data_IF_702307706153
#
_entry.id   IF_702307706153
#
_cell.length_a   1.000
_cell.length_b   1.000
_cell.length_c   1.000
_cell.angle_alpha   90.00
_cell.angle_beta   90.00
_cell.angle_gamma   90.00
#
_symmetry.space_group_name_H-M   'P 1'
#
loop_
_entity.id
_entity.type
_entity.pdbx_description
1 polymer ?
#
# COMPACT_ATOMS: atom_id res chain seq x y z
N UNK A 1 52.37 31.82 -9.37
CA UNK A 1 52.25 30.74 -8.92
C UNK A 1 51.38 30.72 -7.85
N UNK A 2 49.55 31.13 -8.10
CA UNK A 2 49.02 29.67 -8.03
C UNK A 2 48.92 29.00 -6.71
N UNK A 3 48.34 29.40 -5.46
CA UNK A 3 47.94 28.40 -4.66
C UNK A 3 47.28 27.23 -4.89
N UNK A 4 47.52 25.86 -5.10
CA UNK A 4 46.72 24.84 -4.54
C UNK A 4 47.44 24.56 -3.19
N UNK A 5 46.20 24.03 -2.64
CA UNK A 5 46.04 23.46 -2.28
C UNK A 5 44.39 23.68 -1.55
N UNK A 6 43.16 23.57 -1.85
CA UNK A 6 42.13 23.15 -1.62
C UNK A 6 41.96 22.81 -0.24
N UNK A 7 41.32 22.97 1.00
CA UNK A 7 40.79 22.14 1.79
C UNK A 7 39.98 21.33 1.16
N UNK A 8 39.82 19.97 0.64
CA UNK A 8 39.20 19.22 -0.26
C UNK A 8 38.83 18.09 1.12
N UNK A 9 37.70 18.24 1.28
CA UNK A 9 37.26 17.84 2.48
C UNK A 9 37.08 16.39 3.21
N UNK A 10 37.65 16.06 4.79
CA UNK A 10 37.66 14.76 5.00
C UNK A 10 37.36 13.29 4.66
N UNK A 11 36.13 13.29 3.67
CA UNK A 11 35.76 12.19 3.22
C UNK A 11 36.62 11.36 2.41
N UNK A 12 37.33 11.87 1.32
CA UNK A 12 38.48 11.45 0.40
C UNK A 12 39.55 10.51 1.30
N UNK A 13 39.70 10.58 2.58
CA UNK A 13 40.65 9.87 3.35
C UNK A 13 39.72 8.53 3.86
N UNK A 14 38.50 8.24 4.39
CA UNK A 14 38.23 7.42 4.71
C UNK A 14 38.18 6.05 3.95
N UNK A 15 38.20 4.57 3.77
CA UNK A 15 38.37 3.85 3.71
C UNK A 15 36.57 3.26 2.95
N UNK A 16 36.56 2.86 2.01
CA UNK A 16 35.06 2.75 1.12
C UNK A 16 33.83 1.81 2.10
N UNK A 17 34.60 0.94 3.31
CA UNK A 17 33.55 0.65 4.34
C UNK A 17 33.55 1.27 5.37
N UNK A 18 34.02 2.80 5.69
CA UNK A 18 33.53 3.41 6.36
C UNK A 18 31.97 4.00 5.75
N UNK A 19 32.99 4.91 4.85
CA UNK A 19 31.64 5.33 3.59
C UNK A 19 30.16 4.35 3.29
N UNK A 20 30.29 3.15 2.93
CA UNK A 20 29.61 2.09 2.95
C UNK A 20 28.26 2.53 4.03
N UNK A 21 28.91 2.18 5.46
CA UNK A 21 28.36 2.35 6.98
C UNK A 21 28.17 3.25 6.97
N UNK A 22 28.51 4.89 6.83
CA UNK A 22 28.04 6.15 6.90
C UNK A 22 26.27 5.94 5.53
N UNK A 23 26.84 5.84 4.60
CA UNK A 23 25.16 5.84 3.71
C UNK A 23 24.49 5.00 3.98
N UNK A 24 24.29 3.57 4.50
CA UNK A 24 23.78 2.53 4.77
C UNK A 24 23.21 2.60 5.79
N UNK A 25 22.92 4.16 6.86
CA UNK A 25 21.73 4.70 7.73
C UNK A 25 21.42 6.01 6.96
N UNK A 26 21.54 6.22 5.86
CA UNK A 26 20.75 7.20 5.26
C UNK A 26 19.51 6.75 4.59
N UNK A 27 18.93 7.33 3.81
CA UNK A 27 17.87 6.67 2.55
C UNK A 27 18.38 6.51 1.27
N UNK A 28 17.48 5.24 0.90
CA UNK A 28 18.06 5.21 -0.76
C UNK A 28 17.98 6.23 -1.84
N UNK A 29 17.60 7.57 -1.06
CA UNK A 29 17.29 8.61 -1.97
C UNK A 29 18.61 9.44 -2.25
N UNK A 30 19.34 9.65 -0.52
CA UNK A 30 20.39 9.91 -0.25
C UNK A 30 21.32 9.40 -0.62
N UNK A 31 21.50 7.55 -0.51
CA UNK A 31 22.80 7.66 -1.06
C UNK A 31 23.09 8.00 -2.99
N UNK A 32 21.97 7.62 -3.61
CA UNK A 32 21.86 7.95 -5.11
C UNK A 32 22.37 8.44 -5.12
N UNK A 33 22.00 10.33 -4.34
CA UNK A 33 22.67 11.49 -3.93
C UNK A 33 23.97 11.85 -3.69
N UNK A 34 24.50 11.19 -2.95
CA UNK A 34 25.59 11.68 -2.32
C UNK A 34 26.66 10.42 -3.41
N UNK A 35 26.35 9.25 -4.19
CA UNK A 35 27.25 8.61 -5.55
C UNK A 35 27.70 9.35 -6.47
N UNK A 36 26.84 10.96 -6.02
CA UNK A 36 26.89 11.54 -7.71
C UNK A 36 28.22 12.61 -7.19
N UNK A 37 28.54 12.78 -6.11
CA UNK A 37 29.45 14.03 -5.06
C UNK A 37 30.73 13.48 -5.64
N UNK A 38 31.26 12.24 -5.50
CA UNK A 38 33.10 11.38 -5.83
C UNK A 38 32.59 10.07 -5.97
N UNK A 39 33.86 9.29 -7.02
CA UNK A 39 33.83 8.14 -7.30
C UNK A 39 33.95 7.59 -5.78
N UNK A 40 34.42 7.80 -4.94
CA UNK A 40 34.44 6.74 -3.47
C UNK A 40 33.23 6.96 -3.02
N UNK A 41 32.08 7.91 -3.18
CA UNK A 41 30.59 7.61 -2.45
C UNK A 41 29.85 6.76 -3.67
N UNK A 42 30.80 6.93 -5.01
CA UNK A 42 29.49 6.12 -5.76
C UNK A 42 29.84 4.54 -5.77
N UNK A 43 31.12 4.16 -5.68
CA UNK A 43 31.61 2.96 -5.34
C UNK A 43 31.10 2.21 -4.26
N UNK A 44 30.57 3.41 -2.93
CA UNK A 44 30.10 2.78 -1.78
C UNK A 44 29.10 2.45 -1.54
N UNK A 45 28.09 3.51 -2.63
CA UNK A 45 26.99 3.87 -2.35
C UNK A 45 26.53 2.59 -3.53
N UNK A 46 27.07 1.80 -4.40
CA UNK A 46 26.62 0.75 -5.38
C UNK A 46 26.90 -0.84 -4.58
N UNK A 47 27.34 -0.70 -2.95
CA UNK A 47 27.87 -1.74 -2.38
C UNK A 47 26.45 -2.71 -1.66
N UNK A 48 26.20 -4.01 -2.29
CA UNK A 48 25.99 -4.48 -1.55
C UNK A 48 25.21 -4.51 0.11
N UNK A 49 26.18 -4.26 0.95
CA UNK A 49 26.07 -4.54 2.19
C UNK A 49 25.20 -2.59 2.18
N UNK A 50 25.15 -1.48 1.26
CA UNK A 50 24.35 -0.38 1.48
C UNK A 50 23.17 -1.21 1.75
N UNK A 51 22.70 -1.54 0.26
CA UNK A 51 21.51 -2.07 -0.55
C UNK A 51 20.99 -3.17 0.77
N UNK A 52 21.61 -3.95 1.30
CA UNK A 52 20.91 -4.81 2.33
C UNK A 52 20.27 -3.98 3.53
N UNK A 53 20.60 -2.86 3.94
CA UNK A 53 20.21 -1.95 4.97
C UNK A 53 19.15 -1.18 4.73
N UNK A 54 18.34 -0.79 3.57
CA UNK A 54 17.52 -0.10 2.71
C UNK A 54 16.79 -1.28 2.06
N UNK A 55 16.83 -2.87 2.03
CA UNK A 55 15.65 -3.88 1.71
C UNK A 55 15.22 -3.92 3.43
N UNK A 56 13.63 -4.29 2.88
CA UNK A 56 13.47 -4.95 4.31
C UNK A 56 14.22 -6.14 4.99
N UNK A 57 14.30 -6.19 6.47
CA UNK A 57 14.42 -6.99 6.97
C UNK A 57 14.52 -8.41 6.97
N UNK A 58 12.96 -9.05 6.50
CA UNK A 58 12.60 -10.09 6.14
C UNK A 58 12.35 -9.85 4.50
N UNK A 59 12.99 -9.39 3.83
CA UNK A 59 13.05 -9.26 2.30
C UNK A 59 13.17 -10.93 2.11
N UNK A 60 13.62 -11.65 2.54
CA UNK A 60 14.18 -12.71 2.09
C UNK A 60 12.88 -14.26 2.24
N UNK A 61 12.60 -13.51 3.15
CA UNK A 61 10.96 -14.39 3.71
C UNK A 61 9.90 -13.77 2.77
N UNK A 62 9.85 -12.41 2.45
CA UNK A 62 8.94 -12.12 1.47
C UNK A 62 9.22 -12.34 -0.07
N UNK A 63 10.36 -13.02 -0.69
CA UNK A 63 11.09 -13.42 -1.36
C UNK A 63 10.18 -14.85 -1.73
N UNK A 64 10.45 -15.37 -0.67
CA UNK A 64 9.83 -16.78 -0.77
C UNK A 64 8.61 -17.43 -1.08
N UNK A 65 7.76 -15.94 -0.47
CA UNK A 65 6.19 -15.50 -1.51
C UNK A 65 6.06 -15.22 -2.46
N UNK A 66 7.06 -15.13 -3.72
CA UNK A 66 6.59 -14.62 -4.55
C UNK A 66 6.08 -15.92 -5.40
N UNK A 67 4.73 -15.40 -6.32
CA UNK A 67 4.36 -16.49 -7.32
C UNK A 67 5.31 -16.83 -8.44
N UNK A 68 5.99 -15.30 -8.95
CA UNK A 68 7.39 -15.84 -9.76
C UNK A 68 8.32 -15.48 -9.38
N UNK A 69 9.51 -16.29 -9.76
CA UNK A 69 11.00 -15.91 -9.32
C UNK A 69 11.45 -14.71 -9.73
N UNK A 70 11.61 -13.76 -8.86
CA UNK A 70 12.52 -12.50 -9.03
C UNK A 70 14.13 -12.99 -9.31
N UNK A 71 14.52 -12.83 -10.17
CA UNK A 71 16.05 -12.84 -10.62
C UNK A 71 16.87 -11.09 -10.73
N UNK A 72 17.94 -11.49 -9.70
CA UNK A 72 18.71 -9.90 -9.55
C UNK A 72 20.25 -10.37 -9.36
N UNK A 73 20.50 -9.52 -10.02
CA UNK A 73 22.51 -9.72 -9.76
C UNK A 73 23.27 -9.06 -8.37
N UNK A 74 22.10 -8.15 -8.05
CA UNK A 74 22.70 -7.46 -6.63
C UNK A 74 21.47 -7.03 -5.88
N UNK A 75 21.76 -6.76 -4.56
CA UNK A 75 20.77 -6.56 -4.24
C UNK A 75 20.00 -4.91 -4.07
N UNK A 76 21.16 -3.95 -4.53
CA UNK A 76 20.29 -2.75 -5.28
C UNK A 76 19.96 -2.97 -6.73
N UNK A 77 19.60 -4.23 -7.10
CA UNK A 77 19.11 -4.54 -9.00
C UNK A 77 17.66 -4.95 -8.00
N UNK A 78 18.02 -5.72 -7.26
CA UNK A 78 16.48 -6.56 -6.24
C UNK A 78 15.78 -5.51 -5.91
N UNK A 79 16.58 -4.16 -5.12
CA UNK A 79 15.52 -3.09 -4.25
C UNK A 79 14.88 -2.35 -5.72
N UNK A 80 15.51 -1.79 -6.49
CA UNK A 80 15.51 -1.41 -7.80
C UNK A 80 14.14 -2.26 -8.25
N UNK A 81 14.13 -3.46 -8.65
CA UNK A 81 12.86 -4.49 -9.41
C UNK A 81 12.23 -4.20 -8.06
N UNK A 82 12.16 -4.21 -6.85
CA UNK A 82 10.80 -3.97 -6.12
C UNK A 82 10.00 -2.41 -6.32
N UNK A 83 10.88 -1.58 -6.60
CA UNK A 83 10.22 -0.55 -6.49
C UNK A 83 9.27 -0.06 -8.42
N UNK A 84 9.40 -1.12 -9.24
CA UNK A 84 9.75 -0.97 -10.45
C UNK A 84 8.01 -1.17 -10.69
N UNK A 85 7.25 -2.57 -10.18
CA UNK A 85 6.39 -3.16 -10.46
C UNK A 85 5.67 -3.91 -9.19
N UNK A 86 4.84 -4.16 -9.34
CA UNK A 86 4.09 -5.26 -8.56
C UNK A 86 4.35 -6.38 -8.62
N UNK A 87 4.77 -6.92 -7.55
CA UNK A 87 5.11 -8.37 -7.58
C UNK A 87 3.79 -9.09 -6.82
N UNK A 88 3.46 -10.37 -7.52
CA UNK A 88 2.28 -10.93 -6.94
C UNK A 88 3.00 -11.89 -6.04
N UNK A 89 2.34 -12.06 -4.78
CA UNK A 89 2.93 -12.85 -3.69
C UNK A 89 1.47 -14.12 -3.26
N UNK A 90 1.53 -14.98 -2.63
CA UNK A 90 0.59 -15.82 -1.66
C UNK A 90 -0.83 -16.20 -2.75
N UNK A 91 -0.09 -17.00 -3.82
CA UNK A 91 -1.41 -17.54 -4.71
C UNK A 91 -1.67 -16.17 -5.35
N UNK A 92 -0.85 -15.08 -5.21
CA UNK A 92 -1.47 -14.21 -6.18
C UNK A 92 -2.60 -13.56 -5.40
N UNK A 93 -2.95 -13.56 -4.26
CA UNK A 93 -4.22 -12.65 -3.91
C UNK A 93 -3.83 -11.56 -3.32
N UNK A 94 -2.12 -11.20 -3.20
CA UNK A 94 -1.58 -9.93 -2.93
C UNK A 94 -0.47 -9.41 -3.34
N UNK A 95 -0.19 -8.21 -3.53
CA UNK A 95 0.64 -7.59 -4.03
C UNK A 95 1.45 -6.60 -3.52
N UNK A 96 3.11 -6.99 -3.83
CA UNK A 96 4.00 -5.96 -2.59
C UNK A 96 4.74 -5.40 -3.88
N UNK A 97 5.08 -4.29 -3.76
CA UNK A 97 5.97 -3.11 -4.23
C UNK A 97 6.88 -2.28 -2.87
N UNK A 98 8.28 -2.13 -2.74
CA UNK A 98 8.62 -0.52 -2.12
C UNK A 98 8.45 0.22 -2.58
N UNK A 99 8.51 1.51 -1.26
CA UNK A 99 7.88 3.17 -1.52
C UNK A 99 9.79 3.14 -2.02
N UNK A 100 10.23 3.91 -3.14
CA UNK A 100 10.94 4.10 -3.78
C UNK A 100 11.91 4.62 -2.87
N UNK A 101 11.57 6.10 -2.21
CA UNK A 101 11.63 6.94 -1.30
C UNK A 101 12.37 6.16 0.05
N UNK A 102 11.94 5.90 0.76
CA UNK A 102 11.96 5.26 1.91
C UNK A 102 12.12 4.14 2.21
N UNK A 103 12.77 3.32 1.42
CA UNK A 103 12.09 1.59 1.09
C UNK A 103 11.35 1.11 2.17
N UNK A 104 10.10 1.59 2.37
CA UNK A 104 9.34 0.72 3.30
C UNK A 104 8.37 -0.29 2.37
N UNK A 105 7.61 -1.21 3.01
CA UNK A 105 6.82 -1.96 2.63
C UNK A 105 5.56 -1.48 1.70
N UNK A 106 5.12 -1.37 0.66
CA UNK A 106 3.57 -1.23 0.12
C UNK A 106 2.86 -2.43 -0.02
N UNK A 107 1.87 -2.77 0.30
CA UNK A 107 1.04 -4.30 0.40
C UNK A 107 -0.37 -3.71 -0.45
N UNK A 108 -1.13 -4.58 -1.16
CA UNK A 108 -2.26 -4.37 -1.84
C UNK A 108 -2.76 -5.78 -1.38
N UNK A 109 -4.11 -5.88 -0.48
CA UNK A 109 -4.95 -7.15 -0.43
C UNK A 109 -5.95 -7.14 -1.72
N UNK A 110 -5.21 -7.90 -2.70
CA UNK A 110 -6.83 -7.97 -3.86
C UNK A 110 -7.72 -8.43 -3.33
N UNK A 111 -8.98 -8.31 -4.35
CA UNK A 111 -10.51 -8.48 -3.72
C UNK A 111 -10.84 -10.10 -3.42
N UNK A 112 -9.53 -11.28 -3.62
CA UNK A 112 -9.74 -12.79 -3.32
C UNK A 112 -9.15 -12.63 -1.89
N UNK A 113 -8.36 -11.77 -1.50
CA UNK A 113 -8.45 -11.39 0.19
C UNK A 113 -9.08 -10.89 1.13
N UNK A 114 -10.13 -9.86 0.59
CA UNK A 114 -11.09 -9.60 1.54
C UNK A 114 -12.22 -10.45 1.12
N UNK A 115 -13.06 -9.66 2.73
CA UNK A 115 -14.46 -10.37 3.09
C UNK A 115 -15.22 -9.25 2.09
N UNK A 116 -15.79 -9.58 1.12
CA UNK A 116 -16.96 -9.10 0.84
C UNK A 116 -18.38 -9.50 0.77
N UNK A 117 -19.53 -8.83 1.35
CA UNK A 117 -20.36 -9.52 1.40
C UNK A 117 -20.93 -9.90 -0.12
N UNK A 118 -22.29 -10.68 -0.30
CA UNK A 118 -22.49 -11.30 -1.32
C UNK A 118 -21.31 -11.96 -2.42
N UNK A 119 -19.69 -11.65 -2.21
CA UNK A 119 -19.26 -12.24 -3.19
C UNK A 119 -19.49 -13.57 -3.61
N UNK A 120 -19.40 -14.25 -2.66
CA UNK A 120 -19.60 -15.70 -2.52
C UNK A 120 -20.80 -16.43 -2.66
N UNK A 121 -21.94 -15.68 -3.16
CA UNK A 121 -23.12 -16.13 -3.42
C UNK A 121 -23.14 -17.36 -4.76
N UNK A 122 -23.42 -18.24 -4.64
CA UNK A 122 -23.14 -18.61 -6.11
C UNK A 122 -23.87 -18.65 -7.34
N UNK A 123 -24.56 -18.25 -7.03
CA UNK A 123 -26.19 -18.00 -8.29
C UNK A 123 -25.72 -16.26 -8.90
N UNK A 124 -24.20 -15.94 -8.45
CA UNK A 124 -24.09 -14.61 -8.90
C UNK A 124 -22.79 -14.38 -9.52
N UNK A 125 -22.27 -14.05 -10.34
CA UNK A 125 -20.88 -14.24 -11.15
C UNK A 125 -20.54 -12.99 -10.45
N UNK A 126 -20.38 -12.70 -9.14
CA UNK A 126 -19.18 -11.22 -8.91
C UNK A 126 -17.78 -11.47 -8.97
N UNK A 127 -17.49 -12.36 -10.07
CA UNK A 127 -15.37 -12.10 -10.37
C UNK A 127 -15.66 -12.22 -11.77
N UNK A 128 -14.71 -11.06 -12.08
CA UNK A 128 -14.41 -11.31 -13.39
C UNK A 128 -12.68 -10.88 -13.56
N UNK A 129 -12.36 -10.87 -14.78
CA UNK A 129 -11.00 -10.29 -15.02
C UNK A 129 -11.20 -9.09 -15.43
N UNK A 130 -9.83 -8.10 -15.20
CA UNK A 130 -9.97 -6.80 -15.95
C UNK A 130 -8.47 -6.76 -16.43
N UNK A 131 -8.27 -6.35 -17.78
CA UNK A 131 -6.91 -6.37 -18.55
C UNK A 131 -6.07 -4.96 -17.43
N UNK A 132 -6.64 -4.24 -16.64
CA UNK A 132 -5.95 -3.11 -16.16
C UNK A 132 -5.53 -3.80 -14.81
N UNK A 133 -6.12 -4.75 -14.15
CA UNK A 133 -5.65 -5.41 -12.73
C UNK A 133 -4.78 -6.21 -12.80
N UNK A 134 -3.70 -5.73 -11.75
CA UNK A 134 -2.49 -6.82 -11.36
C UNK A 134 -3.20 -8.05 -11.10
N UNK A 135 -4.30 -7.91 -10.22
CA UNK A 135 -4.56 -9.67 -10.02
C UNK A 135 -5.88 -10.13 -10.97
N UNK A 136 -5.55 -11.52 -11.06
CA UNK A 136 -6.25 -12.28 -12.23
C UNK A 136 -7.98 -12.48 -12.41
N UNK A 137 -8.38 -11.86 -10.32
CA UNK A 137 -9.79 -11.42 -10.53
C UNK A 137 -10.17 -10.26 -9.73
N UNK A 138 -11.10 -9.59 -10.18
CA UNK A 138 -11.46 -8.63 -9.48
C UNK A 138 -13.03 -9.03 -8.94
N UNK A 139 -13.54 -8.59 -7.98
CA UNK A 139 -14.83 -8.39 -7.26
C UNK A 139 -15.73 -7.12 -8.01
N UNK A 140 -16.77 -8.02 -8.74
CA UNK A 140 -17.81 -7.44 -9.24
C UNK A 140 -19.06 -7.53 -8.51
N UNK A 141 -19.59 -6.36 -7.67
CA UNK A 141 -20.55 -6.08 -6.89
C UNK A 141 -21.67 -6.30 -7.98
N UNK A 142 -22.71 -7.06 -7.78
CA UNK A 142 -23.93 -7.35 -8.56
C UNK A 142 -25.15 -7.55 -7.59
N UNK A 143 -25.78 -6.43 -7.71
CA UNK A 143 -26.81 -6.36 -6.80
C UNK A 143 -27.17 -6.53 -5.65
N UNK A 144 -26.30 -5.81 -4.98
CA UNK A 144 -26.03 -5.80 -3.29
C UNK A 144 -26.89 -5.50 -2.79
N UNK A 145 -27.93 -6.13 -1.81
CA UNK A 145 -28.49 -5.30 -0.77
C UNK A 145 -27.91 -4.63 0.44
N UNK A 146 -26.39 -5.11 0.65
CA UNK A 146 -25.91 -4.46 1.37
C UNK A 146 -23.92 -4.77 1.02
N UNK A 147 -23.60 -3.31 1.17
CA UNK A 147 -21.81 -2.86 0.99
C UNK A 147 -21.50 -3.06 2.10
N UNK A 148 -20.82 -4.21 2.44
CA UNK A 148 -19.50 -4.29 3.60
C UNK A 148 -18.10 -4.87 2.92
N UNK A 149 -17.15 -4.33 2.75
CA UNK A 149 -15.79 -4.87 2.43
C UNK A 149 -14.55 -4.78 3.47
N UNK A 150 -13.88 -6.06 3.79
CA UNK A 150 -13.23 -5.80 4.92
C UNK A 150 -11.91 -6.74 4.53
N UNK A 151 -10.54 -5.85 4.75
CA UNK A 151 -9.76 -6.29 4.94
C UNK A 151 -8.87 -6.88 6.05
N UNK A 152 -7.57 -7.93 6.19
CA UNK A 152 -7.22 -7.74 7.55
C UNK A 152 -5.79 -8.35 6.77
N UNK A 153 -4.46 -7.51 7.43
CA UNK A 153 -3.50 -7.86 7.04
C UNK A 153 -2.31 -7.67 8.69
N UNK A 154 -1.69 -8.74 8.60
CA UNK A 154 -0.63 -9.09 10.25
C UNK A 154 -0.02 -7.67 10.46
N UNK A 155 0.37 -6.57 11.34
CA UNK A 155 0.73 -5.94 11.13
C UNK A 155 2.76 -5.81 11.37
N UNK A 156 3.20 -7.31 11.42
CA UNK A 156 3.90 -7.67 11.22
C UNK A 156 4.44 -8.17 10.00
N UNK A 157 3.52 -7.78 8.82
CA UNK A 157 3.84 -7.55 7.06
C UNK A 157 4.56 -6.26 7.07
N UNK A 158 4.06 -5.47 7.56
CA UNK A 158 4.22 -3.94 7.47
C UNK A 158 5.29 -3.57 7.85
N UNK A 159 6.10 -2.30 7.67
CA UNK A 159 7.06 -1.86 8.03
C UNK A 159 6.91 -0.78 9.11
N UNK A 160 7.61 -1.16 10.12
CA UNK A 160 7.69 -0.68 11.99
C UNK A 160 7.92 1.07 11.69
N UNK A 161 7.80 1.51 13.13
CA UNK A 161 8.00 3.01 12.80
C UNK A 161 7.68 3.78 11.99
N UNK A 162 5.87 3.26 10.76
CA UNK A 162 5.67 3.40 9.80
C UNK A 162 4.16 4.08 9.82
N UNK A 163 3.92 5.30 9.65
CA UNK A 163 2.18 5.75 9.48
C UNK A 163 1.94 5.14 7.66
N UNK A 164 1.04 4.64 7.93
CA UNK A 164 0.48 3.76 6.69
C UNK A 164 -1.18 4.45 6.28
N UNK A 165 -1.65 4.95 4.92
CA UNK A 165 -3.21 5.01 4.64
C UNK A 165 -3.08 3.90 3.91
N UNK A 166 -4.30 3.45 4.57
CA UNK A 166 -5.17 2.43 3.34
C UNK A 166 -5.92 3.19 2.63
N UNK A 167 -6.35 2.58 1.31
CA UNK A 167 -7.13 3.09 0.26
C UNK A 167 -7.91 1.59 -0.52
N UNK A 168 -8.85 2.08 -0.86
CA UNK A 168 -9.78 1.25 -1.37
C UNK A 168 -9.85 1.78 -2.89
N UNK A 169 -8.91 0.33 -3.37
CA UNK A 169 -8.76 1.08 -5.20
C UNK A 169 -10.02 -0.24 -5.73
N UNK A 170 -10.51 0.62 -6.82
CA UNK A 170 -11.92 0.06 -7.71
C UNK A 170 -12.09 0.81 -9.08
N UNK A 171 -13.00 0.50 -9.61
CA UNK A 171 -13.52 1.13 -10.72
C UNK A 171 -15.47 0.70 -11.02
N UNK A 172 -16.14 1.87 -11.40
CA UNK A 172 -17.14 1.72 -11.62
C UNK A 172 -17.77 1.79 -12.96
N UNK A 173 -18.69 0.41 -13.00
CA UNK A 173 -18.40 0.16 -14.87
C UNK A 173 -19.86 1.08 -14.82
N UNK A 174 -20.37 1.04 -16.31
CA UNK A 174 -20.71 1.70 -17.25
C UNK A 174 -22.59 1.70 -16.87
N UNK A 175 -22.62 0.61 -16.39
CA UNK A 175 -24.14 0.77 -15.69
C UNK A 175 -23.93 0.47 -14.18
N UNK A 176 -24.21 1.48 -13.39
CA UNK A 176 -24.10 1.29 -11.75
C UNK A 176 -25.68 1.93 -11.21
N UNK A 177 -25.60 1.67 -10.02
CA UNK A 177 -26.71 2.49 -9.15
C UNK A 177 -26.28 2.62 -7.60
N UNK A 178 -26.73 3.55 -7.10
CA UNK A 178 -26.97 4.11 -5.53
C UNK A 178 -25.31 3.97 -5.00
N UNK A 179 -24.45 3.91 -5.96
CA UNK A 179 -22.92 4.13 -5.41
C UNK A 179 -22.84 5.81 -5.45
N UNK A 180 -23.53 6.59 -5.54
CA UNK A 180 -23.11 8.56 -5.44
C UNK A 180 -24.11 8.89 -4.13
N UNK A 181 -25.39 7.39 -3.09
CA UNK A 181 -25.65 7.89 -1.84
C UNK A 181 -26.04 6.65 -1.88
N UNK A 182 -26.04 6.34 -0.49
CA UNK A 182 -26.14 7.07 0.89
C UNK A 182 -24.55 6.98 0.73
N UNK A 183 -23.60 7.81 1.35
CA UNK A 183 -22.01 7.61 1.96
C UNK A 183 -22.20 6.32 2.66
N UNK A 184 -20.93 6.02 2.62
CA UNK A 184 -20.42 4.84 3.08
C UNK A 184 -19.11 4.98 4.44
N UNK A 185 -19.46 4.21 5.44
CA UNK A 185 -18.26 4.50 6.35
C UNK A 185 -17.31 3.54 5.71
N UNK A 186 -15.74 4.39 6.08
CA UNK A 186 -14.39 3.27 6.30
C UNK A 186 -13.98 3.59 7.21
N UNK A 187 -13.35 2.52 7.77
CA UNK A 187 -12.14 2.55 9.25
C UNK A 187 -11.00 1.97 8.64
N UNK A 188 -10.13 2.38 10.27
CA UNK A 188 -9.24 1.28 9.99
C UNK A 188 -8.83 1.32 11.66
N UNK A 189 -8.44 0.51 11.85
CA UNK A 189 -8.33 0.07 13.17
C UNK A 189 -7.05 -1.12 13.57
N UNK A 190 -6.54 -1.11 14.29
CA UNK A 190 -5.64 -2.10 15.06
C UNK A 190 -5.97 -2.74 16.19
N UNK A 191 -5.78 -3.97 16.15
CA UNK A 191 -6.54 -5.06 16.88
C UNK A 191 -5.89 -5.76 17.85
N UNK A 192 -5.68 -6.28 18.81
CA UNK A 192 -4.61 -6.96 19.74
C UNK A 192 -5.36 -8.28 19.79
N UNK A 193 -4.23 -9.28 19.65
CA UNK A 193 -4.67 -10.52 19.79
C UNK A 193 -5.42 -10.89 21.30
N UNK A 194 -6.38 -11.14 21.50
CA UNK A 194 -7.09 -11.52 22.59
C UNK A 194 -8.31 -11.19 22.97
N UNK A 195 -9.13 -10.85 22.35
CA UNK A 195 -10.50 -10.75 22.32
C UNK A 195 -11.06 -9.86 23.61
N UNK A 196 -10.69 -9.10 23.59
CA UNK A 196 -11.19 -8.06 24.39
C UNK A 196 -12.28 -7.17 23.32
N UNK A 197 -13.70 -7.80 23.89
CA UNK A 197 -14.33 -6.74 23.13
C UNK A 197 -14.50 -4.90 23.77
N UNK A 198 -13.58 -4.67 23.09
CA UNK A 198 -12.76 -2.93 23.36
C UNK A 198 -14.36 -2.30 23.36
N UNK A 199 -14.54 -1.41 24.37
CA UNK A 199 -15.55 -0.89 25.00
C UNK A 199 -15.78 0.12 24.05
N UNK A 200 -17.14 -0.08 23.58
CA UNK A 200 -17.28 0.75 22.42
C UNK A 200 -17.05 2.17 22.94
N UNK A 201 -16.20 2.13 21.71
CA UNK A 201 -15.10 3.76 21.07
C UNK A 201 -15.97 3.69 20.03
N UNK A 202 -16.71 4.96 19.68
CA UNK A 202 -17.41 5.32 19.07
C UNK A 202 -16.26 5.19 17.74
N UNK A 203 -16.48 4.14 16.93
CA UNK A 203 -15.18 4.23 15.64
C UNK A 203 -15.30 5.62 15.29
N UNK A 204 -13.86 6.29 14.97
CA UNK A 204 -14.20 7.70 13.97
C UNK A 204 -14.21 6.95 12.58
N UNK A 205 -15.02 7.12 12.15
CA UNK A 205 -15.68 6.92 10.25
C UNK A 205 -15.15 7.91 9.78
N UNK A 206 -14.46 7.68 8.46
CA UNK A 206 -14.39 8.44 7.57
C UNK A 206 -16.06 8.57 7.08
N UNK A 207 -16.77 9.38 6.51
CA UNK A 207 -17.58 9.25 5.73
C UNK A 207 -16.85 9.74 3.98
N UNK A 208 -17.16 8.76 3.03
CA UNK A 208 -16.96 8.58 2.08
C UNK A 208 -17.96 7.93 0.93
N UNK A 209 -17.45 9.10 -0.40
CA UNK A 209 -18.45 8.79 -1.39
C UNK A 209 -18.24 7.42 -2.45
N UNK A 210 -18.59 6.66 -2.94
CA UNK A 210 -18.21 5.43 -4.24
C UNK A 210 -17.86 6.52 -5.61
N UNK A 211 -18.77 7.15 -5.92
CA UNK A 211 -18.84 7.95 -7.07
C UNK A 211 -19.18 9.71 -6.48
N UNK A 212 -19.05 10.48 -7.66
CA UNK A 212 -19.32 11.89 -7.64
C UNK A 212 -20.88 12.21 -7.97
N UNK A 213 -21.46 12.92 -7.58
CA UNK A 213 -22.79 13.24 -7.85
C UNK A 213 -22.62 14.42 -9.35
N UNK A 214 -23.05 14.22 -9.62
CA UNK A 214 -23.38 15.32 -10.75
C UNK A 214 -24.77 16.48 -10.91
N UNK A 215 -25.71 15.73 -10.06
CA UNK A 215 -26.99 16.86 -9.67
C UNK A 215 -26.75 17.89 -8.75
N UNK A 216 -27.85 18.86 -9.13
CA UNK A 216 -27.74 19.98 -8.56
C UNK A 216 -28.80 20.02 -7.03
N UNK A 217 -30.12 18.65 -7.41
CA UNK A 217 -31.29 18.52 -6.51
C UNK A 217 -30.40 17.99 -5.15
N UNK A 218 -29.90 17.57 -5.06
CA UNK A 218 -29.08 16.51 -3.85
C UNK A 218 -28.01 17.33 -2.97
N UNK A 219 -28.55 17.20 -1.57
CA UNK A 219 -27.47 17.68 -0.56
C UNK A 219 -25.60 17.68 -0.86
N UNK A 220 -24.77 18.75 -0.84
CA UNK A 220 -23.62 18.65 -1.28
C UNK A 220 -23.01 17.68 -0.94
N UNK A 221 -22.22 16.53 -1.41
CA UNK A 221 -21.15 15.44 -0.98
C UNK A 221 -20.75 16.06 0.48
N UNK A 222 -20.17 16.12 1.76
CA UNK A 222 -19.78 16.19 2.99
C UNK A 222 -18.66 14.84 2.96
N UNK A 223 -18.27 14.63 2.43
CA UNK A 223 -16.81 13.30 2.93
C UNK A 223 -16.12 13.33 1.83
N UNK A 224 -15.32 12.48 1.92
CA UNK A 224 -13.69 12.09 0.67
C UNK A 224 -14.72 11.67 -0.46
N UNK A 225 -13.88 12.27 -2.03
CA UNK A 225 -14.39 11.59 -2.97
C UNK A 225 -13.21 10.60 -3.48
N UNK A 226 -13.65 10.08 -4.37
CA UNK A 226 -12.65 8.45 -4.84
C UNK A 226 -11.79 9.74 -5.83
N UNK A 227 -10.50 9.39 -5.96
CA UNK A 227 -9.35 10.43 -6.94
C UNK A 227 -9.32 9.47 -7.82
N UNK A 228 -8.92 9.62 -9.52
CA UNK A 228 -8.71 8.92 -10.40
C UNK A 228 -7.08 8.47 -10.38
N UNK A 229 -6.65 7.69 -10.98
CA UNK A 229 -5.49 6.88 -10.50
C UNK A 229 -4.72 7.19 -12.56
N UNK A 230 -3.55 7.12 -12.07
CA UNK A 230 -2.88 6.90 -13.84
C UNK A 230 -3.13 5.66 -13.77
N UNK A 231 -3.46 4.28 -13.83
CA UNK A 231 -3.34 3.26 -14.15
C UNK A 231 -5.66 2.92 -14.86
N UNK A 232 -6.11 3.93 -14.62
CA UNK A 232 -7.05 3.52 -14.92
C UNK A 232 -8.28 3.35 -13.56
N UNK A 233 -7.94 2.77 -12.33
CA UNK A 233 -8.31 3.06 -11.58
C UNK A 233 -8.82 4.25 -10.41
N UNK A 234 -9.71 4.13 -9.62
CA UNK A 234 -10.14 5.29 -8.73
C UNK A 234 -9.50 4.44 -7.25
N UNK A 235 -9.16 5.30 -6.42
CA UNK A 235 -8.75 5.40 -5.31
C UNK A 235 -9.93 6.20 -4.36
N UNK A 236 -9.65 5.46 -3.13
CA UNK A 236 -10.58 6.48 -1.72
C UNK A 236 -10.02 6.03 -0.62
N UNK A 237 -9.03 7.36 0.18
CA UNK A 237 -8.82 6.71 1.61
C UNK A 237 -9.63 6.43 2.60
N UNK A 238 -9.43 5.35 3.22
CA UNK A 238 -10.00 4.66 4.32
C UNK A 238 -9.51 5.38 5.35
N UNK A 239 -8.54 5.54 6.19
CA UNK A 239 -7.81 5.94 6.59
C UNK A 239 -6.51 6.08 7.13
N UNK A 240 -5.65 6.00 8.37
CA UNK A 240 -4.41 6.09 8.77
C UNK A 240 -4.43 5.16 9.95
N UNK A 241 -3.07 4.92 10.26
CA UNK A 241 -2.93 4.28 11.31
C UNK A 241 -1.03 3.94 11.31
N UNK A 242 -1.12 3.86 12.48
CA UNK A 242 0.89 3.91 12.90
C UNK A 242 1.42 2.01 13.43
N UNK A 243 1.93 1.90 12.78
CA UNK A 243 2.43 0.68 12.93
C UNK A 243 3.72 1.32 14.01
N UNK A 244 3.71 0.60 15.60
CA UNK A 244 5.25 1.02 16.31
C UNK A 244 5.65 0.10 16.27
N UNK A 245 6.48 0.41 16.67
CA UNK A 245 8.54 -0.48 17.18
C UNK A 245 7.73 -1.68 17.96
N UNK A 246 8.43 -3.23 17.96
CA UNK A 246 7.56 -4.25 18.69
C UNK A 246 6.85 -4.58 18.87
N UNK A 247 5.71 -4.34 17.79
CA UNK A 247 4.36 -4.71 17.96
C UNK A 247 4.35 -5.80 16.90
N UNK A 248 4.00 -7.06 17.45
CA UNK A 248 4.11 -8.46 17.10
C UNK A 248 2.43 -9.23 16.58
N UNK A 249 1.43 -8.82 17.22
CA UNK A 249 0.04 -9.90 17.22
C UNK A 249 -0.82 -8.67 16.55
N UNK A 250 -0.43 -7.94 16.47
CA UNK A 250 -1.76 -7.00 16.13
C UNK A 250 -2.02 -7.37 14.55
N UNK A 251 -3.28 -7.02 14.47
CA UNK A 251 -4.25 -7.07 13.31
C UNK A 251 -4.37 -5.33 12.59
N UNK A 252 -4.11 -5.00 11.66
CA UNK A 252 -4.59 -4.35 10.97
C UNK A 252 -5.98 -4.66 10.27
N UNK A 253 -7.26 -4.40 10.60
CA UNK A 253 -8.49 -4.16 9.91
C UNK A 253 -8.81 -3.06 9.33
N UNK A 254 -9.14 -3.00 8.21
CA UNK A 254 -9.83 -2.20 6.69
C UNK A 254 -11.13 -2.77 6.62
N UNK A 255 -12.30 -1.63 6.78
CA UNK A 255 -13.69 -1.97 6.75
C UNK A 255 -14.29 -0.89 5.99
N UNK A 256 -15.24 -1.01 4.82
CA UNK A 256 -15.86 -0.23 4.30
C UNK A 256 -16.98 -1.29 4.41
N UNK A 257 -18.05 -0.16 5.12
CA UNK A 257 -19.80 -0.46 5.16
C UNK A 257 -20.51 0.61 5.22
N UNK A 258 -21.56 -0.15 4.82
CA UNK A 258 -22.71 1.74 4.64
C UNK A 258 -23.39 1.73 6.01
N UNK A 259 -23.59 3.01 6.28
CA UNK A 259 -24.05 3.79 7.21
C UNK A 259 -25.32 3.70 8.11
N UNK A 260 -26.70 3.52 7.03
CA UNK A 260 -27.76 2.89 7.45
C UNK A 260 -28.61 1.54 7.11
N UNK A 261 -30.04 1.38 6.82
CA UNK A 261 -30.34 0.06 5.84
C UNK A 261 -29.75 0.13 4.75
N UNK A 262 -30.15 -1.53 4.53
CA UNK A 262 -29.41 -1.77 3.54
C UNK A 262 -29.79 -0.84 2.11
N UNK A 263 -29.26 -0.69 1.37
CA UNK A 263 -29.44 0.30 0.30
C UNK A 263 -28.94 -0.75 -0.92
N UNK A 264 -29.49 -1.08 -2.25
CA UNK A 264 -28.99 -1.48 -2.77
C UNK A 264 -28.00 -0.90 -3.78
N UNK A 265 -27.46 -1.83 -3.83
CA UNK A 265 -25.50 -1.19 -4.91
C UNK A 265 -25.11 -2.16 -5.95
N UNK A 266 -24.74 -1.44 -6.87
CA UNK A 266 -24.67 -2.57 -8.24
C UNK A 266 -22.99 -1.48 -9.03
N UNK A 267 -22.57 -2.68 -9.32
CA UNK A 267 -21.60 -1.73 -10.80
C UNK A 267 -20.01 -1.29 -10.00
N UNK A 268 -19.74 -1.97 -9.16
CA UNK A 268 -18.75 -1.26 -8.04
C UNK A 268 -17.72 -2.71 -8.64
N UNK A 269 -16.58 -2.24 -8.92
CA UNK A 269 -15.50 -2.89 -9.56
C UNK A 269 -14.09 -3.13 -8.62
N UNK A 270 -14.03 -4.06 -7.57
CA UNK A 270 -12.95 -4.03 -6.63
C UNK A 270 -11.76 -4.33 -6.96
N UNK A 271 -10.88 -3.66 -6.88
CA UNK A 271 -9.36 -4.41 -7.31
C UNK A 271 -8.99 -4.94 -5.88
N UNK A 272 -9.15 -4.28 -4.65
CA UNK A 272 -8.32 -4.33 -3.85
C UNK A 272 -8.19 -3.37 -2.47
N UNK A 273 -7.67 -3.55 -1.54
CA UNK A 273 -7.02 -2.54 -0.38
C UNK A 273 -5.77 -2.60 -0.73
N UNK A 274 -5.43 -1.18 -1.08
CA UNK A 274 -3.92 -0.49 -0.78
C UNK A 274 -3.55 0.30 0.20
N UNK A 275 -2.04 -0.70 0.99
CA UNK A 275 -1.46 0.12 2.27
C UNK A 275 -0.58 0.53 1.28
N UNK A 276 -0.54 2.13 1.86
CA UNK A 276 0.87 3.14 1.18
C UNK A 276 1.57 3.80 2.57
N UNK A 277 2.93 3.38 3.02
CA UNK A 277 3.46 4.38 3.65
C UNK A 277 3.38 6.00 3.57
N UNK A 278 3.06 6.91 5.00
CA UNK A 278 2.33 8.11 4.42
C UNK A 278 3.75 8.75 4.51
N UNK A 279 4.04 9.67 3.20
CA UNK A 279 5.37 10.51 3.32
C UNK A 279 4.88 11.94 4.59
N UNK A 280 5.96 12.22 5.24
CA UNK A 280 5.84 12.64 5.49
C UNK A 280 6.82 14.14 5.76
#
# INVERSE_FOLDING_TARGET
EREREREMGCFSALPEECISNILSLTTPRDACRLSLISWEFKVAAESDSVWERFLPSDYQDIITRFVSPVVFTSKRDLYFRLCQAPVLLDGGTKSFILDKSSGKKCYMLGARELSITWADFPYVKNWTSQPQSRFSDVAYLWNGLSLDIQGKIESQMLSPNTTYTAYLVFTVAGQFYGLEHPPVKASVKLLEDGGGEGSGIESDYNTVYLQSQVSTDIPKQVGQLPRERGDGWMEIEMGQFLINEGGGDEVVEMRLMEFEAPTPKSGLVVEGIELRPKHG
#
